data_IF_474623719234
#
_entry.id   IF_474623719234
#
_cell.length_a   1.000
_cell.length_b   1.000
_cell.length_c   1.000
_cell.angle_alpha   90.00
_cell.angle_beta   90.00
_cell.angle_gamma   90.00
#
_symmetry.space_group_name_H-M   'P 1'
#
loop_
_entity.id
_entity.type
_entity.pdbx_description
1 polymer ?
#
# COMPACT_ATOMS: atom_id res chain seq x y z
N UNK A 1 19.92 23.34 13.98
CA UNK A 1 20.81 22.47 14.74
C UNK A 1 21.27 20.86 15.17
N UNK A 2 20.10 20.87 16.12
CA UNK A 2 19.55 20.06 16.84
C UNK A 2 19.28 18.50 15.53
N UNK A 3 18.29 18.79 15.06
CA UNK A 3 18.12 17.33 13.76
C UNK A 3 19.72 17.13 13.58
N UNK A 4 20.08 17.79 13.16
CA UNK A 4 21.71 17.17 12.06
C UNK A 4 22.62 16.42 13.58
N UNK A 5 22.19 16.97 14.54
CA UNK A 5 23.34 16.36 15.73
C UNK A 5 22.73 15.09 16.51
N UNK A 6 21.62 15.44 16.17
CA UNK A 6 20.47 14.21 16.89
C UNK A 6 20.63 12.61 15.70
N UNK A 7 20.32 13.24 14.52
CA UNK A 7 19.98 11.70 13.80
C UNK A 7 21.16 12.43 12.27
N UNK A 8 21.85 13.13 12.40
CA UNK A 8 23.34 12.57 11.53
C UNK A 8 24.72 12.71 12.03
N UNK A 9 25.09 12.85 13.41
CA UNK A 9 26.26 12.71 14.20
C UNK A 9 27.01 11.82 14.26
N UNK A 10 26.67 10.28 12.66
CA UNK A 10 27.07 9.44 12.42
C UNK A 10 26.12 8.13 11.68
N UNK A 11 26.94 7.79 11.21
CA UNK A 11 26.32 6.91 9.90
C UNK A 11 24.95 5.82 10.40
N UNK A 12 25.01 5.81 11.62
CA UNK A 12 23.61 4.71 12.13
C UNK A 12 22.30 4.90 11.88
N UNK A 13 21.80 6.14 11.71
CA UNK A 13 20.48 6.49 11.46
C UNK A 13 20.57 6.40 9.64
N UNK A 14 21.75 6.30 8.91
CA UNK A 14 21.40 6.26 7.18
C UNK A 14 21.58 4.57 7.17
N UNK A 15 22.00 3.89 7.90
CA UNK A 15 22.55 2.44 7.81
C UNK A 15 20.90 2.05 8.40
N UNK A 16 20.15 2.75 9.09
CA UNK A 16 18.68 1.96 9.82
C UNK A 16 17.24 2.22 8.84
N UNK A 17 17.82 3.55 7.97
CA UNK A 17 17.07 3.74 6.66
C UNK A 17 17.10 2.74 5.65
N UNK A 18 18.34 2.80 5.91
CA UNK A 18 18.62 1.57 4.21
C UNK A 18 18.23 0.25 4.56
N UNK A 19 18.15 -0.45 5.76
CA UNK A 19 18.06 -1.71 6.60
C UNK A 19 16.24 -1.67 6.28
N UNK A 20 15.46 -0.56 6.77
CA UNK A 20 14.28 -0.51 6.69
C UNK A 20 13.41 -0.32 5.54
N UNK A 21 14.62 0.35 4.20
CA UNK A 21 13.93 0.53 2.93
C UNK A 21 14.18 -0.68 2.26
N UNK A 22 15.34 -1.50 2.74
CA UNK A 22 15.21 -2.91 2.43
C UNK A 22 13.98 -3.52 2.44
N UNK A 23 13.69 -3.45 3.56
CA UNK A 23 12.22 -4.27 4.14
C UNK A 23 10.95 -3.54 3.22
N UNK A 24 10.91 -2.62 3.17
CA UNK A 24 9.77 -1.75 2.56
C UNK A 24 9.58 -2.01 1.07
N UNK A 25 10.58 -1.92 0.16
CA UNK A 25 11.17 -2.88 -0.90
C UNK A 25 10.55 -3.88 -1.46
N UNK A 26 11.12 -5.24 -0.45
CA UNK A 26 10.45 -6.61 -0.12
C UNK A 26 9.06 -6.73 -0.48
N UNK A 27 8.59 -6.09 1.16
CA UNK A 27 6.91 -6.37 1.43
C UNK A 27 6.13 -6.15 0.52
N UNK A 28 6.83 -4.57 -0.32
CA UNK A 28 5.85 -4.37 -1.83
C UNK A 28 5.91 -5.41 -2.69
N UNK A 29 6.86 -6.13 -3.27
CA UNK A 29 7.27 -7.22 -4.43
C UNK A 29 5.99 -7.95 -3.85
N UNK A 30 6.23 -8.71 -2.35
CA UNK A 30 5.43 -9.42 -1.78
C UNK A 30 4.18 -9.21 -2.07
N UNK A 31 3.89 -8.30 -1.81
CA UNK A 31 2.47 -7.80 -2.35
C UNK A 31 2.16 -7.89 -3.31
N UNK A 32 2.90 -7.46 -4.52
CA UNK A 32 2.73 -7.89 -6.07
C UNK A 32 2.69 -8.95 -6.25
N UNK A 33 3.48 -10.00 -5.59
CA UNK A 33 3.68 -11.32 -5.97
C UNK A 33 1.56 -12.36 -5.59
N UNK A 34 1.41 -11.76 -4.36
CA UNK A 34 0.29 -12.14 -4.08
C UNK A 34 -0.72 -11.86 -4.42
N UNK A 35 -1.01 -10.91 -5.52
CA UNK A 35 -1.97 -10.27 -6.11
C UNK A 35 -1.56 -9.89 -7.56
N UNK A 36 -1.41 -11.07 -8.12
CA UNK A 36 -1.12 -10.95 -9.63
C UNK A 36 -2.09 -10.62 -10.86
N UNK A 37 -3.34 -10.67 -10.25
CA UNK A 37 -4.40 -10.47 -11.26
C UNK A 37 -4.72 -8.47 -11.16
N UNK A 38 -4.34 -8.06 -10.30
CA UNK A 38 -4.41 -6.64 -9.78
C UNK A 38 -3.61 -5.39 -10.57
N UNK A 39 -2.68 -5.87 -10.90
CA UNK A 39 -1.34 -5.25 -12.51
C UNK A 39 -0.66 -4.46 -11.62
N UNK A 40 -0.41 -5.07 -10.75
CA UNK A 40 0.49 -3.77 -9.54
C UNK A 40 1.54 -3.59 -9.93
N UNK A 41 2.58 -2.81 -9.66
CA UNK A 41 3.72 -2.20 -9.93
C UNK A 41 4.35 -1.11 -8.66
N UNK A 42 5.49 -1.40 -8.56
CA UNK A 42 6.25 -0.17 -7.25
C UNK A 42 7.02 0.50 -7.78
N UNK A 43 7.09 1.64 -7.48
CA UNK A 43 8.06 2.66 -7.78
C UNK A 43 8.76 3.50 -6.26
N UNK A 44 9.79 3.87 -6.32
CA UNK A 44 10.06 5.04 -5.33
C UNK A 44 11.70 4.41 -5.10
N UNK A 45 11.99 5.25 -3.47
CA UNK A 45 13.45 4.99 -3.03
C UNK A 45 13.69 5.20 -1.66
N UNK A 46 14.43 4.73 -1.07
CA UNK A 46 14.30 4.98 0.69
C UNK A 46 12.92 4.49 1.63
N UNK A 47 12.21 4.96 2.25
CA UNK A 47 10.86 5.01 2.54
C UNK A 47 10.00 5.55 2.43
N UNK A 48 10.31 6.00 0.73
CA UNK A 48 9.22 7.12 -0.29
C UNK A 48 8.75 6.02 -1.21
N UNK A 49 8.12 5.15 -1.38
CA UNK A 49 7.19 4.55 -2.29
C UNK A 49 5.77 4.85 -2.52
N UNK A 50 5.55 4.36 -3.78
CA UNK A 50 4.21 4.09 -4.34
C UNK A 50 3.63 2.78 -5.16
N UNK A 51 2.97 2.18 -4.54
CA UNK A 51 2.29 1.11 -5.43
C UNK A 51 1.43 1.45 -6.21
N UNK A 52 1.50 1.24 -7.74
CA UNK A 52 0.31 1.78 -8.73
C UNK A 52 -0.37 0.45 -9.39
N UNK A 53 -1.48 1.20 -9.36
CA UNK A 53 -2.60 0.26 -10.23
C UNK A 53 -3.08 0.65 -11.06
N UNK A 54 -2.10 0.05 -11.78
CA UNK A 54 -2.43 0.29 -13.04
C UNK A 54 -3.90 0.21 -14.59
N UNK A 55 -4.32 -1.27 -13.65
CA UNK A 55 -5.34 -1.88 -14.53
C UNK A 55 -6.48 -0.99 -13.60
N UNK A 56 -6.55 -0.69 -12.42
CA UNK A 56 -8.17 -0.32 -11.34
C UNK A 56 -7.60 0.65 -10.73
N UNK A 57 -7.69 2.24 -11.34
CA UNK A 57 -7.53 3.00 -10.33
C UNK A 57 -8.76 3.64 -9.82
N UNK A 58 -9.69 2.91 -9.26
CA UNK A 58 -10.87 2.87 -8.15
C UNK A 58 -9.88 2.37 -6.78
N UNK A 59 -9.32 1.29 -7.09
CA UNK A 59 -8.78 0.01 -6.08
C UNK A 59 -8.18 0.97 -4.93
N UNK A 60 -6.90 2.16 -4.76
CA UNK A 60 -5.93 2.99 -4.30
C UNK A 60 -7.04 3.93 -3.13
N UNK A 61 -8.24 4.28 -3.74
CA UNK A 61 -8.85 5.04 -2.54
C UNK A 61 -9.71 3.90 -2.05
N UNK A 62 -10.53 2.99 -2.35
CA UNK A 62 -11.33 2.13 -1.08
C UNK A 62 -10.13 1.11 -0.56
N UNK A 63 -9.09 0.75 -0.53
CA UNK A 63 -8.21 0.18 -0.19
C UNK A 63 -7.45 1.54 1.36
N UNK A 64 -7.48 2.56 0.87
CA UNK A 64 -7.18 3.66 1.94
C UNK A 64 -8.26 3.77 2.88
N UNK A 65 -9.59 3.42 2.34
CA UNK A 65 -10.29 3.86 3.21
C UNK A 65 -10.65 2.89 4.12
N UNK A 66 -10.22 1.43 3.50
CA UNK A 66 -10.47 -0.07 4.13
C UNK A 66 -9.27 0.00 5.40
N UNK A 67 -8.02 0.42 5.13
CA UNK A 67 -6.58 0.82 5.69
C UNK A 67 -7.10 1.66 6.92
N UNK A 68 -7.58 2.93 7.01
CA UNK A 68 -8.47 3.93 7.95
C UNK A 68 -9.38 2.92 8.98
N UNK A 69 -10.14 2.55 8.56
CA UNK A 69 -11.58 1.44 9.03
C UNK A 69 -10.45 0.30 10.08
N UNK A 70 -8.88 0.09 9.56
CA UNK A 70 -7.89 -1.10 10.61
C UNK A 70 -7.04 -0.41 11.42
N UNK A 71 -7.45 0.81 11.58
CA UNK A 71 -5.93 2.36 12.12
C UNK A 71 -5.27 2.79 11.24
N UNK A 72 -4.95 2.35 10.02
CA UNK A 72 -3.83 2.86 9.00
C UNK A 72 -4.38 4.09 8.45
N UNK A 73 -3.77 5.29 8.75
CA UNK A 73 -3.79 6.33 7.92
C UNK A 73 -2.48 6.28 6.37
N UNK A 74 -3.21 6.23 5.23
CA UNK A 74 -2.34 6.11 3.96
C UNK A 74 -3.26 6.48 2.82
N UNK A 75 -2.40 7.60 2.08
CA UNK A 75 -3.12 8.52 1.65
C UNK A 75 -3.06 7.76 -0.32
N UNK A 76 -3.77 8.24 -1.22
CA UNK A 76 -3.52 8.45 -2.66
C UNK A 76 -2.94 9.09 -3.42
N UNK A 77 -2.18 8.93 -4.63
CA UNK A 77 -2.08 9.71 -5.38
C UNK A 77 -2.17 9.99 -6.62
N UNK A 78 -1.26 10.64 -7.72
CA UNK A 78 -1.83 10.07 -9.22
C UNK A 78 -2.82 10.95 -9.53
N UNK A 79 -2.93 11.09 -11.33
CA UNK A 79 -3.83 11.95 -11.60
C UNK A 79 -5.32 11.24 -11.42
N UNK A 80 -5.29 9.99 -11.40
CA UNK A 80 -6.76 9.19 -10.75
C UNK A 80 -6.88 8.82 -9.86
N UNK A 81 -5.82 8.94 -9.04
CA UNK A 81 -5.82 8.48 -7.50
C UNK A 81 -5.50 6.84 -7.59
N UNK A 82 -4.61 6.57 -8.73
CA UNK A 82 -4.07 4.98 -9.22
C UNK A 82 -2.85 4.75 -8.27
N UNK A 83 -2.61 5.57 -7.21
CA UNK A 83 -1.03 4.87 -6.23
C UNK A 83 -1.62 5.38 -5.25
N UNK A 84 -1.23 4.17 -4.32
CA UNK A 84 -1.06 4.09 -2.51
C UNK A 84 0.51 4.22 -2.11
N UNK A 85 0.26 5.28 -1.87
CA UNK A 85 1.55 6.34 -1.39
C UNK A 85 2.02 5.60 -0.06
N UNK A 86 3.26 5.45 0.35
CA UNK A 86 4.25 4.67 1.44
C UNK A 86 4.93 6.07 1.44
N UNK A 87 4.87 6.89 2.59
CA UNK A 87 5.72 8.27 3.04
C UNK A 87 6.10 8.01 4.64
N UNK A 88 7.04 7.27 5.14
CA UNK A 88 6.92 6.45 6.13
C UNK A 88 8.16 8.06 7.18
N UNK A 89 7.83 7.79 8.62
CA UNK A 89 8.71 8.84 8.81
C UNK A 89 10.02 8.17 9.31
N UNK A 90 11.48 8.84 8.93
CA UNK A 90 12.44 8.30 9.00
C UNK A 90 12.81 7.34 10.10
N UNK A 91 12.39 8.20 11.24
CA UNK A 91 12.38 7.47 12.91
C UNK A 91 11.44 6.05 12.83
N UNK A 92 10.51 5.51 11.91
CA UNK A 92 9.44 4.54 12.06
C UNK A 92 10.66 3.41 12.90
N UNK A 93 9.44 3.19 13.91
CA UNK A 93 10.15 1.32 14.57
C UNK A 93 10.00 0.77 13.34
N UNK A 94 10.86 -0.73 13.13
CA UNK A 94 10.34 -1.34 12.15
C UNK A 94 9.35 -2.37 12.51
N UNK A 95 8.80 -2.55 13.60
CA UNK A 95 7.60 -3.39 14.34
C UNK A 95 6.52 -2.58 13.27
N UNK A 96 6.24 -1.03 13.38
CA UNK A 96 5.14 -0.16 13.28
C UNK A 96 5.38 -0.35 11.52
N UNK A 97 6.67 -0.39 11.06
CA UNK A 97 6.53 -0.30 9.30
C UNK A 97 5.90 -1.65 9.02
N UNK A 98 6.03 -2.80 9.54
CA UNK A 98 5.73 -4.15 9.36
C UNK A 98 4.66 -4.15 9.55
N UNK A 99 3.68 -3.48 10.54
CA UNK A 99 2.64 -3.48 11.07
C UNK A 99 1.24 -2.90 10.15
N UNK A 100 2.20 -1.66 9.51
CA UNK A 100 1.18 -0.81 8.60
C UNK A 100 1.48 -1.88 7.16
N UNK A 101 2.32 -2.19 6.99
CA UNK A 101 2.04 -3.08 5.25
C UNK A 101 1.05 -4.44 5.86
N UNK A 102 1.71 -5.16 6.69
CA UNK A 102 0.12 -5.86 7.24
C UNK A 102 -0.90 -5.28 6.76
N UNK A 103 -1.35 -4.46 7.59
CA UNK A 103 -2.61 -4.05 7.25
C UNK A 103 -2.92 -2.90 5.90
N UNK A 104 -2.08 -3.13 5.53
CA UNK A 104 -2.09 -2.54 3.70
C UNK A 104 -2.28 -3.97 2.81
N UNK A 105 -1.59 -4.73 3.15
CA UNK A 105 -2.06 -6.22 2.69
C UNK A 105 -3.29 -6.68 3.05
N UNK A 106 -3.49 -6.56 3.75
CA UNK A 106 -4.98 -7.50 4.51
C UNK A 106 -6.18 -6.08 3.81
N UNK A 107 -5.90 -4.92 3.77
CA UNK A 107 -6.99 -3.99 3.09
C UNK A 107 -7.45 -4.31 1.72
N UNK A 108 -5.77 -4.68 0.57
CA UNK A 108 -6.02 -5.16 -0.68
C UNK A 108 -6.94 -6.23 -0.54
N UNK A 109 -7.18 -7.67 0.31
CA UNK A 109 -7.19 -8.65 0.58
C UNK A 109 -9.07 -8.04 0.54
N UNK A 110 -9.10 -7.60 1.50
CA UNK A 110 -10.59 -7.41 1.47
C UNK A 110 -11.29 -6.47 0.30
N UNK A 111 -10.92 -5.83 0.48
CA UNK A 111 -11.29 -4.91 -0.98
C UNK A 111 -11.23 -5.72 -2.26
N UNK A 112 -10.69 -6.70 -2.49
CA UNK A 112 -10.31 -7.61 -3.58
C UNK A 112 -11.42 -9.02 -3.54
N UNK A 113 -11.93 -9.50 -2.36
CA UNK A 113 -12.91 -10.10 -1.98
C UNK A 113 -14.19 -9.80 -2.13
N UNK A 114 -13.95 -8.35 -1.70
CA UNK A 114 -15.70 -8.01 -1.96
C UNK A 114 -16.17 -7.55 -3.09
N UNK A 115 -15.00 -7.19 -4.40
CA UNK A 115 -15.56 -7.27 -5.80
C UNK A 115 -15.89 -8.54 -6.27
N UNK A 116 -15.08 -9.65 -6.08
CA UNK A 116 -15.12 -10.89 -6.20
C UNK A 116 -17.21 -11.16 -6.15
N UNK A 117 -17.60 -10.77 -5.07
CA UNK A 117 -18.29 -12.00 -4.39
C UNK A 117 -19.56 -10.38 -5.36
N UNK A 118 -19.70 -9.67 -6.08
CA UNK A 118 -20.28 -8.31 -6.17
C UNK A 118 -20.52 -8.46 -7.58
N UNK A 119 -20.31 -9.74 -8.00
CA UNK A 119 -20.11 -10.39 -9.60
C UNK A 119 -22.35 -9.98 -9.77
N UNK A 120 -22.82 -9.73 -10.86
CA UNK A 120 -24.15 -9.42 -10.51
C UNK A 120 -24.34 -10.92 -11.15
N UNK A 121 -25.50 -11.52 -10.35
CA UNK A 121 -26.55 -12.27 -10.75
C UNK A 121 -27.55 -12.55 -12.17
N UNK A 122 -27.32 -13.12 -12.58
CA UNK A 122 -27.89 -13.00 -14.29
C UNK A 122 -29.15 -13.26 -14.23
N UNK A 123 -29.77 -12.33 -14.69
CA UNK A 123 -31.35 -12.22 -14.13
C UNK A 123 -31.74 -12.69 -15.46
N UNK A 124 -31.62 -14.27 -15.53
CA UNK A 124 -32.02 -14.70 -16.10
C UNK A 124 -33.71 -14.21 -17.08
N UNK A 125 -33.92 -14.54 -17.93
CA UNK A 125 -35.05 -13.52 -18.69
C UNK A 125 -36.60 -14.17 -18.30
N UNK A 126 -37.38 -12.79 -18.10
CA UNK A 126 -38.30 -12.70 -18.21
C UNK A 126 -38.76 -12.50 -19.83
N UNK A 127 -38.83 -13.15 -20.60
CA UNK A 127 -39.51 -13.34 -21.68
C UNK A 127 -41.30 -13.70 -21.18
N UNK A 128 -42.26 -12.23 -20.84
CA UNK A 128 -43.21 -12.72 -21.15
C UNK A 128 -43.95 -12.30 -22.58
N UNK A 129 -44.70 -13.34 -23.25
CA UNK A 129 -45.29 -13.19 -24.15
C UNK A 129 -46.52 -11.95 -23.57
#
# INVERSE_FOLDING_TARGET
RAALETYWADSKFEEEIGRKSAILAEELNLIIDDFPNLGLSVRGRGLMYGLVFQKHHSLPVQISREALRRGLVIETCGEQNEVLKFLFALTIAEADLRRGLSIVRDSISAVKNTMANASPKRLHGIEHR
#
